data_IF_953797013765
#
_entry.id   IF_953797013765
#
_cell.length_a   1.000
_cell.length_b   1.000
_cell.length_c   1.000
_cell.angle_alpha   90.00
_cell.angle_beta   90.00
_cell.angle_gamma   90.00
#
_symmetry.space_group_name_H-M   'P 1'
#
loop_
_entity.id
_entity.type
_entity.pdbx_description
1 polymer ?
#
# COMPACT_ATOMS: atom_id res chain seq x y z
N UNK A 1 3.14 -11.28 9.24
CA UNK A 1 2.18 -10.12 8.85
C UNK A 1 2.64 -10.51 7.03
N UNK A 2 3.74 -10.70 6.25
CA UNK A 2 3.61 -11.23 5.09
C UNK A 2 2.03 -11.74 4.21
N UNK A 3 1.74 -13.08 5.15
CA UNK A 3 0.94 -13.82 4.73
C UNK A 3 -0.70 -13.00 4.82
N UNK A 4 -0.92 -12.11 5.48
CA UNK A 4 -2.35 -11.68 5.09
C UNK A 4 -2.31 -9.97 5.12
N UNK A 5 -0.70 -9.38 4.80
CA UNK A 5 -0.82 -8.52 3.35
C UNK A 5 -1.10 -8.28 2.15
N UNK A 6 -1.88 -7.24 1.78
CA UNK A 6 -1.35 -7.50 -0.21
C UNK A 6 0.00 -7.18 -0.42
N UNK A 7 0.68 -8.52 -1.32
CA UNK A 7 2.20 -8.25 -1.75
C UNK A 7 1.92 -7.47 -3.35
N UNK A 8 2.42 -7.01 -3.74
CA UNK A 8 2.21 -6.08 -4.91
C UNK A 8 3.24 -5.97 -5.66
N UNK A 9 4.08 -6.57 -6.83
CA UNK A 9 5.12 -6.26 -7.60
C UNK A 9 5.19 -4.90 -8.23
N UNK A 10 6.54 -3.97 -7.77
CA UNK A 10 6.63 -3.04 -8.74
C UNK A 10 7.98 -2.60 -9.21
N UNK A 11 7.54 -1.83 -10.20
CA UNK A 11 8.95 -1.52 -11.07
C UNK A 11 9.75 -0.42 -11.07
N UNK A 12 9.13 0.80 -10.00
CA UNK A 12 9.30 1.84 -9.31
C UNK A 12 9.82 2.04 -7.98
N UNK A 13 10.15 3.29 -7.56
CA UNK A 13 10.72 3.27 -6.04
C UNK A 13 9.83 3.70 -5.24
N UNK A 14 8.56 3.84 -6.03
CA UNK A 14 7.40 4.44 -5.04
C UNK A 14 6.10 3.37 -5.42
N UNK A 15 5.57 2.93 -4.46
CA UNK A 15 4.13 2.52 -4.44
C UNK A 15 2.93 3.44 -4.22
N UNK A 16 2.33 4.56 -5.23
CA UNK A 16 1.47 5.16 -4.79
C UNK A 16 -0.34 4.23 -4.73
N UNK A 17 -0.70 4.49 -4.12
CA UNK A 17 -2.54 3.86 -3.55
C UNK A 17 -3.56 5.02 -3.48
N UNK A 18 -4.56 5.16 -4.46
CA UNK A 18 -5.80 6.02 -3.93
C UNK A 18 -6.57 5.59 -3.31
N UNK A 19 -6.73 6.24 -2.05
CA UNK A 19 -8.17 5.27 -1.15
C UNK A 19 -9.19 6.68 -1.08
N UNK A 20 -10.41 6.26 -1.14
CA UNK A 20 -11.78 6.72 -0.77
C UNK A 20 -11.34 6.83 0.47
N UNK A 21 -11.25 8.20 1.03
CA UNK A 21 -11.69 9.22 2.74
C UNK A 21 -12.85 9.29 2.91
N UNK A 22 -13.87 8.92 2.41
CA UNK A 22 -15.57 9.66 2.75
C UNK A 22 -15.98 9.11 1.48
N UNK A 23 -17.61 8.43 2.13
CA UNK A 23 -18.94 8.18 0.63
C UNK A 23 -19.04 9.24 0.80
N UNK A 24 -20.02 9.44 -0.30
CA UNK A 24 -20.63 10.13 -1.30
C UNK A 24 -21.71 10.21 -0.31
N UNK A 25 -22.26 11.26 -0.07
CA UNK A 25 -23.51 12.27 1.02
C UNK A 25 -24.27 12.56 0.59
N UNK A 26 -25.66 11.26 0.48
CA UNK A 26 -27.17 11.38 -0.52
C UNK A 26 -27.83 12.03 0.19
N UNK A 27 -28.46 13.30 0.05
CA UNK A 27 -29.96 13.74 0.63
C UNK A 27 -31.17 12.84 0.13
N UNK A 28 -32.18 12.73 1.25
CA UNK A 28 -33.23 12.46 0.41
C UNK A 28 -34.36 13.44 -0.37
N UNK A 29 -34.84 13.07 -1.30
CA UNK A 29 -35.73 13.94 -2.19
C UNK A 29 -36.85 14.28 -2.02
N UNK A 30 -37.31 15.48 -2.11
CA UNK A 30 -38.70 15.70 -1.76
C UNK A 30 -39.30 16.09 -3.00
N UNK A 31 -40.43 15.32 -3.43
CA UNK A 31 -41.73 15.99 -4.36
C UNK A 31 -41.77 17.25 -4.34
N UNK A 32 -41.48 18.23 -5.47
CA UNK A 32 -41.98 19.60 -5.63
C UNK A 32 -40.72 20.48 -5.34
N UNK A 33 -39.45 19.69 -4.55
CA UNK A 33 -38.39 20.88 -4.60
C UNK A 33 -37.31 20.49 -5.58
N UNK A 34 -36.34 21.79 -5.87
CA UNK A 34 -34.95 21.79 -7.20
C UNK A 34 -33.88 20.56 -6.43
N UNK A 35 -33.90 19.69 -6.76
CA UNK A 35 -32.72 18.93 -6.44
C UNK A 35 -31.30 19.39 -6.69
N UNK A 36 -30.46 19.22 -5.71
CA UNK A 36 -29.28 19.74 -5.77
C UNK A 36 -28.24 18.42 -6.21
N UNK A 37 -26.78 18.86 -6.58
CA UNK A 37 -26.07 17.39 -6.79
C UNK A 37 -25.28 16.91 -5.34
N UNK A 38 -25.09 15.66 -5.45
CA UNK A 38 -24.79 14.95 -3.97
C UNK A 38 -23.37 15.17 -4.00
N UNK A 39 -22.66 15.19 -3.31
CA UNK A 39 -21.16 15.19 -2.81
C UNK A 39 -21.01 13.62 -2.99
N UNK A 40 -18.93 14.31 -3.98
CA UNK A 40 -18.17 13.51 -4.44
C UNK A 40 -17.54 12.53 -3.52
N UNK A 41 -17.30 11.71 -3.87
CA UNK A 41 -15.94 11.12 -2.99
C UNK A 41 -14.86 11.82 -2.51
N UNK A 42 -13.89 12.23 -1.33
CA UNK A 42 -12.41 12.64 -1.82
C UNK A 42 -11.70 11.54 -2.56
N UNK A 43 -10.80 11.49 -2.81
CA UNK A 43 -9.45 10.91 -2.96
C UNK A 43 -8.20 11.19 -2.45
N UNK A 44 -7.64 10.35 -2.02
CA UNK A 44 -6.45 10.64 -1.27
C UNK A 44 -5.18 9.78 -1.85
N UNK A 45 -3.98 10.60 -1.83
CA UNK A 45 -3.20 9.52 -2.07
C UNK A 45 -2.29 9.09 -0.67
N UNK A 46 -1.86 7.18 -0.82
CA UNK A 46 -0.91 6.67 0.07
C UNK A 46 0.25 6.80 -0.71
N UNK A 47 1.43 7.04 -0.35
CA UNK A 47 2.80 6.74 -0.69
C UNK A 47 3.67 6.05 0.19
N UNK A 48 3.68 4.76 -0.77
CA UNK A 48 5.02 3.82 0.05
C UNK A 48 5.77 3.79 -0.99
N UNK A 49 7.38 4.66 -0.17
CA UNK A 49 8.41 4.18 -0.74
C UNK A 49 8.85 3.06 -0.70
N UNK A 50 10.04 2.43 -1.11
CA UNK A 50 10.47 1.17 -1.67
C UNK A 50 12.08 1.48 -1.37
N UNK A 51 12.36 1.06 0.01
CA UNK A 51 13.91 0.66 0.67
C UNK A 51 14.17 -0.61 -0.07
N UNK A 52 15.47 -0.85 -0.20
CA UNK A 52 15.80 -2.04 -0.57
C UNK A 52 16.99 -2.74 0.94
N UNK A 53 17.01 -3.56 0.82
CA UNK A 53 17.21 -4.02 2.41
C UNK A 53 18.48 -5.74 2.03
N UNK A 54 19.55 -4.93 2.29
CA UNK A 54 20.90 -5.65 2.29
C UNK A 54 21.55 -5.97 3.30
N UNK A 55 22.12 -7.38 3.20
CA UNK A 55 22.72 -8.06 3.89
C UNK A 55 24.61 -8.95 4.12
N UNK A 56 25.17 -8.50 4.44
CA UNK A 56 26.55 -9.06 3.92
C UNK A 56 27.49 -10.03 5.10
N UNK A 57 26.83 -10.78 5.01
CA UNK A 57 27.30 -12.14 5.97
C UNK A 57 29.18 -12.62 5.94
N UNK A 58 29.55 -12.57 6.54
CA UNK A 58 31.08 -12.56 6.85
C UNK A 58 30.99 -14.46 7.63
N UNK A 59 31.90 -14.96 6.88
CA UNK A 59 32.61 -16.30 7.13
C UNK A 59 34.08 -16.20 7.21
N UNK A 60 34.62 -17.29 7.90
CA UNK A 60 36.00 -18.15 7.23
C UNK A 60 36.11 -19.04 6.38
N UNK A 61 36.90 -19.30 5.77
CA UNK A 61 37.04 -20.35 4.58
C UNK A 61 36.99 -21.76 5.80
N UNK A 62 37.55 -21.67 6.67
CA UNK A 62 37.62 -22.78 7.67
C UNK A 62 36.56 -23.52 8.50
N UNK A 63 35.31 -22.61 8.51
CA UNK A 63 34.09 -22.40 8.96
C UNK A 63 33.08 -23.57 7.70
N UNK A 64 33.22 -23.03 6.72
CA UNK A 64 32.56 -24.09 5.82
C UNK A 64 33.57 -24.87 5.47
N UNK A 65 34.86 -24.99 5.63
CA UNK A 65 35.62 -26.58 5.11
C UNK A 65 35.32 -27.68 6.25
N UNK A 66 35.51 -27.21 7.20
CA UNK A 66 35.26 -28.43 8.61
C UNK A 66 33.81 -28.30 9.44
N UNK A 67 32.86 -27.36 8.56
CA UNK A 67 31.47 -27.52 9.25
C UNK A 67 31.23 -28.93 9.53
N UNK A 68 30.98 -29.89 8.92
CA UNK A 68 30.65 -31.40 9.21
C UNK A 68 31.16 -32.61 9.48
N UNK A 69 32.69 -32.23 9.71
CA UNK A 69 33.64 -32.97 10.52
C UNK A 69 33.33 -33.05 12.14
#
# INVERSE_FOLDING_TARGET
MRRICSVKTTRSNEYKQLVSVGGAVVAHGEEGKTRTVTTTPKMEEVSIKLFPIYTYPKTTQEIIDFSDV
#
